data_IF_552388965249
#
_entry.id   IF_552388965249
#
_cell.length_a   1.000
_cell.length_b   1.000
_cell.length_c   1.000
_cell.angle_alpha   90.00
_cell.angle_beta   90.00
_cell.angle_gamma   90.00
#
_symmetry.space_group_name_H-M   'P 1'
#
loop_
_entity.id
_entity.type
_entity.pdbx_description
1 polymer ?
#
# COMPACT_ATOMS: atom_id res chain seq x y z
N UNK A 1 4.21 19.50 -16.81
CA UNK A 1 4.07 18.31 -17.25
C UNK A 1 5.04 17.74 -16.33
N UNK A 2 4.69 17.19 -15.15
CA UNK A 2 5.57 16.12 -14.19
C UNK A 2 5.90 14.93 -14.77
N UNK A 3 6.64 14.34 -15.43
CA UNK A 3 6.88 12.82 -15.91
C UNK A 3 7.86 12.67 -14.44
N UNK A 4 7.24 12.61 -13.24
CA UNK A 4 8.47 12.14 -12.53
C UNK A 4 9.38 10.50 -12.58
N UNK A 5 10.37 10.23 -12.15
CA UNK A 5 11.13 9.28 -12.78
C UNK A 5 10.90 7.68 -11.76
N UNK A 6 9.58 7.52 -11.22
CA UNK A 6 8.58 6.59 -11.02
C UNK A 6 8.76 4.95 -11.50
N UNK A 7 8.99 5.23 -12.65
CA UNK A 7 9.23 3.60 -13.18
C UNK A 7 10.83 2.63 -12.52
N UNK A 8 11.43 3.70 -12.57
CA UNK A 8 12.94 3.30 -12.14
C UNK A 8 12.76 2.72 -10.52
N UNK A 9 12.25 3.67 -9.71
CA UNK A 9 11.98 3.41 -8.18
C UNK A 9 10.71 2.14 -8.06
N UNK A 10 10.35 1.77 -8.74
CA UNK A 10 9.72 0.48 -8.60
C UNK A 10 10.09 -0.78 -8.79
N UNK A 11 10.97 -1.11 -9.81
CA UNK A 11 11.83 -2.04 -10.00
C UNK A 11 12.11 -2.25 -8.54
N UNK A 12 13.28 -1.62 -8.81
CA UNK A 12 14.35 -1.29 -7.31
C UNK A 12 13.16 -1.62 -5.88
N UNK A 13 12.33 -0.83 -5.29
CA UNK A 13 10.98 -1.10 -4.47
C UNK A 13 10.70 -2.66 -4.40
N UNK A 14 10.71 -3.40 -5.50
CA UNK A 14 10.10 -4.81 -5.34
C UNK A 14 11.86 -5.29 -5.46
N UNK A 15 13.02 -5.19 -5.86
CA UNK A 15 13.82 -5.74 -6.00
C UNK A 15 14.61 -5.76 -3.86
N UNK A 16 13.95 -4.54 -3.54
CA UNK A 16 14.74 -4.08 -2.10
C UNK A 16 13.81 -4.92 -1.23
N UNK A 17 12.40 -4.95 -1.46
CA UNK A 17 11.35 -5.49 -0.28
C UNK A 17 11.39 -7.54 -0.57
N UNK A 18 12.27 -7.22 -1.61
CA UNK A 18 12.17 -8.84 -1.66
C UNK A 18 13.53 -9.39 -0.87
N UNK A 19 14.63 -8.72 -1.18
CA UNK A 19 15.67 -8.99 -0.37
C UNK A 19 15.65 -9.00 1.58
N UNK A 20 14.26 -7.65 1.71
CA UNK A 20 13.93 -7.32 3.01
C UNK A 20 13.06 -8.33 3.62
N UNK A 21 12.39 -9.00 2.92
CA UNK A 21 11.15 -10.36 3.19
C UNK A 21 12.07 -11.86 3.51
N UNK A 22 13.34 -11.74 2.65
CA UNK A 22 13.46 -13.05 2.62
C UNK A 22 14.67 -12.78 4.16
N UNK A 23 15.17 -11.76 4.37
CA UNK A 23 16.13 -11.61 5.95
C UNK A 23 14.88 -11.73 6.71
N UNK A 24 13.58 -11.11 6.81
CA UNK A 24 12.75 -11.03 7.79
C UNK A 24 12.24 -13.03 7.90
N UNK A 25 11.83 -13.42 7.51
CA UNK A 25 11.50 -15.04 7.08
C UNK A 25 12.28 -16.04 7.52
N UNK A 26 13.87 -15.51 7.62
CA UNK A 26 15.09 -16.39 7.96
C UNK A 26 15.20 -15.64 9.51
N UNK A 27 15.25 -14.67 9.76
CA UNK A 27 15.29 -14.24 10.88
C UNK A 27 13.89 -14.98 12.18
N UNK A 28 12.52 -14.45 11.74
CA UNK A 28 11.40 -15.27 12.66
C UNK A 28 11.45 -16.69 12.03
N UNK A 29 11.76 -17.65 11.27
CA UNK A 29 11.30 -18.74 10.70
C UNK A 29 10.12 -18.95 10.07
N UNK A 30 9.60 -18.16 9.58
CA UNK A 30 7.59 -17.81 9.27
C UNK A 30 7.67 -17.63 8.26
N UNK A 31 6.76 -18.30 7.03
CA UNK A 31 6.25 -17.61 5.76
C UNK A 31 5.16 -16.04 6.23
N UNK A 32 4.57 -16.09 7.01
CA UNK A 32 4.26 -14.68 7.47
C UNK A 32 5.04 -13.52 7.84
N UNK A 33 4.48 -12.62 7.60
CA UNK A 33 5.57 -10.94 7.95
C UNK A 33 4.75 -10.19 8.39
N UNK A 34 4.70 -9.92 9.24
CA UNK A 34 4.31 -8.23 9.90
C UNK A 34 4.10 -7.39 9.20
N UNK A 35 3.18 -6.59 8.29
CA UNK A 35 3.27 -5.74 7.51
C UNK A 35 4.38 -4.48 8.04
N UNK A 36 4.07 -3.91 9.45
CA UNK A 36 5.00 -3.22 10.23
C UNK A 36 6.20 -3.63 10.35
N UNK A 37 6.57 -4.00 10.08
CA UNK A 37 8.62 -5.10 9.65
C UNK A 37 8.99 -4.71 8.76
N UNK A 38 8.31 -4.00 7.68
CA UNK A 38 8.74 -3.95 6.16
C UNK A 38 8.78 -2.24 6.43
N UNK A 39 10.07 -1.94 6.12
CA UNK A 39 10.77 -1.02 6.01
C UNK A 39 10.72 -0.11 4.42
N UNK A 40 10.30 -0.92 3.07
CA UNK A 40 9.90 -0.73 2.18
C UNK A 40 9.29 -1.73 1.74
N UNK A 41 7.91 -1.58 1.27
CA UNK A 41 6.87 -2.18 0.79
C UNK A 41 6.04 -1.36 -0.82
N UNK A 42 5.77 -2.35 -1.31
CA UNK A 42 4.62 -2.50 -2.80
C UNK A 42 3.42 -2.23 -2.37
N UNK A 43 2.68 -1.52 -3.47
CA UNK A 43 1.59 -0.69 -3.73
C UNK A 43 0.22 -1.49 -2.49
N UNK A 44 0.62 -3.07 -2.51
CA UNK A 44 -0.69 -3.85 -1.65
C UNK A 44 -0.13 -3.80 -0.37
N UNK A 45 1.24 -3.93 0.09
CA UNK A 45 1.05 -3.59 2.02
C UNK A 45 1.14 -2.30 2.45
N UNK A 46 1.36 -0.88 1.75
CA UNK A 46 1.10 0.06 1.81
C UNK A 46 -1.10 -0.02 2.11
N UNK A 47 -1.49 -0.46 0.79
CA UNK A 47 -3.00 0.01 0.70
C UNK A 47 -3.39 -1.08 2.05
N UNK A 48 -2.77 -2.46 2.55
CA UNK A 48 -3.82 -3.10 3.84
C UNK A 48 -2.49 -2.25 5.08
N UNK A 49 -1.93 -1.85 5.25
CA UNK A 49 -1.48 -1.41 6.54
C UNK A 49 -2.40 0.05 6.31
N UNK A 50 -2.88 0.73 5.56
CA UNK A 50 -3.77 1.95 5.57
C UNK A 50 -4.92 1.49 5.48
N UNK A 51 -5.43 0.93 5.11
CA UNK A 51 -6.33 -0.06 5.47
C UNK A 51 -6.85 -0.10 6.77
N UNK A 52 -6.09 -0.56 7.97
CA UNK A 52 -6.05 -1.51 9.14
C UNK A 52 -5.52 -0.38 9.84
N UNK A 53 -4.96 1.29 9.44
CA UNK A 53 -5.12 2.26 10.91
C UNK A 53 -5.90 2.74 10.26
N UNK A 54 -6.81 2.98 9.08
CA UNK A 54 -8.07 4.02 9.45
C UNK A 54 -8.96 3.01 9.53
N UNK A 55 -9.15 1.84 9.40
CA UNK A 55 -10.06 1.18 10.77
C UNK A 55 -10.08 1.48 12.06
N UNK A 56 -8.92 1.30 12.37
CA UNK A 56 -8.74 1.85 13.83
C UNK A 56 -9.23 3.33 14.08
N UNK A 57 -8.88 3.78 13.74
CA UNK A 57 -9.61 5.58 13.31
C UNK A 57 -10.92 5.38 13.17
N UNK A 58 -11.45 4.43 12.93
CA UNK A 58 -13.42 4.47 11.90
C UNK A 58 -13.95 4.86 11.10
N UNK A 59 -12.38 5.40 9.66
CA UNK A 59 -12.43 6.06 8.74
C UNK A 59 -12.91 4.89 7.75
N UNK A 60 -13.96 5.26 7.13
CA UNK A 60 -14.63 4.11 6.11
C UNK A 60 -13.68 4.54 5.15
N UNK A 61 -13.08 3.01 4.48
CA UNK A 61 -12.35 2.92 3.14
C UNK A 61 -12.58 2.13 2.80
N UNK A 62 -11.93 1.21 1.67
CA UNK A 62 -11.36 0.18 0.67
C UNK A 62 -11.06 0.12 -0.18
N UNK A 63 -9.90 -1.43 0.35
CA UNK A 63 -8.99 -1.44 -0.89
C UNK A 63 -9.38 -1.70 -2.48
N UNK A 64 -8.95 -1.38 -3.16
CA UNK A 64 -9.52 -0.73 -4.70
C UNK A 64 -8.25 -1.59 -5.37
N UNK A 65 -8.55 -2.71 -6.57
CA UNK A 65 -7.51 -2.98 -7.35
C UNK A 65 -7.46 -2.00 -8.67
N UNK A 66 -6.03 -1.62 -8.90
CA UNK A 66 -5.78 -0.60 -9.37
C UNK A 66 -4.56 0.63 -8.81
N UNK A 67 -3.72 1.34 -9.20
CA UNK A 67 -2.55 2.33 -8.92
C UNK A 67 -2.33 3.26 -10.26
N UNK A 68 -3.07 4.41 -9.95
CA UNK A 68 -2.39 5.50 -10.88
C UNK A 68 -0.99 5.20 -11.11
N UNK A 69 -0.20 5.63 -10.12
CA UNK A 69 1.51 5.78 -9.91
C UNK A 69 2.49 4.21 -9.72
N UNK A 70 1.95 3.27 -10.11
CA UNK A 70 2.03 1.84 -10.14
C UNK A 70 2.00 0.87 -11.26
N UNK A 71 3.32 1.05 -11.87
CA UNK A 71 3.02 0.10 -13.63
C UNK A 71 3.29 -1.46 -13.32
N UNK A 72 3.33 -2.22 -11.83
CA UNK A 72 3.07 -3.43 -11.57
C UNK A 72 1.76 -4.42 -11.73
N UNK A 73 2.09 -5.38 -12.11
CA UNK A 73 0.90 -6.11 -12.32
C UNK A 73 -0.23 -5.99 -11.26
N UNK A 74 0.64 -6.10 -9.90
CA UNK A 74 -0.50 -6.07 -8.50
C UNK A 74 -0.82 -5.15 -8.01
N UNK A 75 -1.46 -4.05 -8.73
CA UNK A 75 -1.63 -2.67 -8.28
C UNK A 75 -3.09 -2.57 -7.32
N UNK A 76 -2.79 -1.97 -6.61
CA UNK A 76 -3.42 -1.74 -5.26
C UNK A 76 -3.38 -0.31 -4.62
N UNK A 77 -4.81 0.03 -4.11
CA UNK A 77 -5.07 1.28 -3.52
C UNK A 77 -6.02 1.57 -2.62
N UNK A 78 -6.21 2.22 -1.72
CA UNK A 78 -7.02 2.73 -0.87
C UNK A 78 -8.15 4.12 -0.99
N UNK A 79 -9.27 3.62 -1.35
CA UNK A 79 -10.25 4.49 -1.64
C UNK A 79 -10.59 4.94 -0.18
N UNK A 80 -11.03 6.13 -0.14
CA UNK A 80 -11.22 6.76 1.28
C UNK A 80 -12.67 6.79 0.83
N UNK A 81 -13.89 6.92 1.70
CA UNK A 81 -15.18 7.08 1.14
C UNK A 81 -15.30 8.31 2.34
N UNK A 82 -14.88 9.78 1.91
CA UNK A 82 -15.23 10.76 2.77
C UNK A 82 -16.84 10.77 2.75
N UNK A 83 -17.99 10.90 3.62
CA UNK A 83 -19.14 11.28 3.76
C UNK A 83 -18.87 12.31 4.12
N UNK A 84 -19.17 13.72 2.57
CA UNK A 84 -19.61 14.73 2.62
C UNK A 84 -20.50 15.28 3.39
N UNK A 85 -20.66 15.85 4.39
CA UNK A 85 -21.70 16.19 5.44
C UNK A 85 -22.38 17.63 4.49
N UNK A 86 -21.52 17.47 3.40
CA UNK A 86 -22.84 18.51 2.83
C UNK A 86 -23.98 17.94 1.85
N UNK A 87 -24.50 17.59 2.93
CA UNK A 87 -25.98 17.46 2.55
C UNK A 87 -26.24 18.58 1.65
N UNK A 88 -25.81 19.42 0.79
CA UNK A 88 -26.69 20.48 -0.02
C UNK A 88 -28.17 20.04 0.52
N UNK A 89 -29.23 20.32 0.84
CA UNK A 89 -30.49 20.41 0.80
C UNK A 89 -31.01 21.46 -0.44
N UNK A 90 -30.98 20.71 -1.37
CA UNK A 90 -32.34 20.85 -2.45
C UNK A 90 -33.46 19.84 -2.89
#
# INVERSE_FOLDING_TARGET
MFRGTFLREQGDLHKRWKLVSRRLRDFHKCIVLPIGSLSTGLCRHRAILFKKLADYIGLPCRIARGCKYCVADHRSSCLVKIQDDRQFSS
#
